data_IF_992765787215
#
_entry.id   IF_992765787215
#
_cell.length_a   1.000
_cell.length_b   1.000
_cell.length_c   1.000
_cell.angle_alpha   90.00
_cell.angle_beta   90.00
_cell.angle_gamma   90.00
#
_symmetry.space_group_name_H-M   'P 1'
#
loop_
_entity.id
_entity.type
_entity.pdbx_description
1 polymer ?
#
# COMPACT_ATOMS: atom_id res chain seq x y z
N UNK A 1 2.59 -22.26 17.57
CA UNK A 1 1.89 -22.45 15.76
C UNK A 1 0.55 -21.60 15.73
N UNK A 2 0.85 -20.33 16.10
CA UNK A 2 -0.60 -20.19 15.97
C UNK A 2 -0.91 -19.82 14.24
N UNK A 3 -2.20 -20.56 13.97
CA UNK A 3 -2.08 -20.93 12.82
C UNK A 3 -2.51 -19.81 11.96
N UNK A 4 -2.04 -19.23 10.64
CA UNK A 4 -2.16 -18.52 9.51
C UNK A 4 -3.66 -18.34 9.50
N UNK A 5 -4.42 -19.39 9.37
CA UNK A 5 -5.93 -19.08 9.12
C UNK A 5 -6.90 -18.20 10.24
N UNK A 6 -6.51 -18.55 11.74
CA UNK A 6 -7.08 -17.45 12.45
C UNK A 6 -6.74 -16.08 12.41
N UNK A 7 -5.62 -15.65 11.98
CA UNK A 7 -5.49 -14.39 12.21
C UNK A 7 -5.64 -13.92 10.93
N UNK A 8 -6.03 -14.04 9.46
CA UNK A 8 -6.69 -13.59 8.37
C UNK A 8 -8.98 -13.75 8.65
N UNK A 9 -9.09 -14.80 9.45
CA UNK A 9 -10.75 -14.83 9.93
C UNK A 9 -10.65 -13.61 10.57
N UNK A 10 -9.93 -13.15 11.79
CA UNK A 10 -10.16 -11.94 12.38
C UNK A 10 -9.84 -10.43 11.94
N UNK A 11 -8.95 -10.63 10.73
CA UNK A 11 -8.59 -9.40 10.02
C UNK A 11 -9.87 -9.32 9.31
N UNK A 12 -10.41 -10.05 8.55
CA UNK A 12 -11.32 -10.05 7.50
C UNK A 12 -13.27 -9.35 8.55
N UNK A 13 -13.26 -9.82 9.64
CA UNK A 13 -14.42 -9.61 10.63
C UNK A 13 -13.93 -8.50 11.11
N UNK A 14 -12.97 -7.78 11.62
CA UNK A 14 -13.00 -6.57 11.83
C UNK A 14 -13.20 -5.28 10.63
N UNK A 15 -12.52 -5.76 9.90
CA UNK A 15 -12.53 -4.78 8.40
C UNK A 15 -13.39 -4.85 8.09
N UNK A 16 -14.73 -5.50 8.14
CA UNK A 16 -15.76 -5.82 7.71
C UNK A 16 -16.99 -5.09 8.95
N UNK A 17 -16.60 -4.53 10.05
CA UNK A 17 -17.27 -3.85 10.62
C UNK A 17 -16.50 -2.12 11.13
N UNK A 18 -15.39 -2.37 10.84
CA UNK A 18 -15.40 -0.92 10.59
C UNK A 18 -15.32 -0.71 9.33
N UNK A 19 -15.51 -0.87 7.91
CA UNK A 19 -15.70 0.16 6.87
C UNK A 19 -17.39 -0.32 6.50
N UNK A 20 -17.97 0.93 6.06
CA UNK A 20 -19.14 0.98 5.54
C UNK A 20 -19.03 0.27 4.58
N UNK A 21 -20.44 -0.61 4.29
CA UNK A 21 -20.10 -1.19 2.61
C UNK A 21 -20.72 -0.48 1.60
N UNK A 22 -20.73 0.65 1.60
CA UNK A 22 -20.46 1.40 0.40
C UNK A 22 -19.44 2.41 0.58
N UNK A 23 -18.49 2.10 1.51
CA UNK A 23 -17.13 2.86 2.02
C UNK A 23 -16.60 3.21 0.52
N UNK A 24 -15.61 4.12 0.54
CA UNK A 24 -14.65 4.59 -0.65
C UNK A 24 -13.14 4.19 0.12
N UNK A 25 -12.32 3.72 -0.99
CA UNK A 25 -11.33 3.57 -0.76
C UNK A 25 -10.48 4.47 -1.87
N UNK A 26 -9.17 5.53 -2.04
CA UNK A 26 -8.63 6.14 -3.06
C UNK A 26 -10.32 6.15 -4.05
N UNK A 27 -11.05 6.83 -4.01
CA UNK A 27 -11.76 6.40 -5.08
C UNK A 27 -12.54 5.81 -5.24
N UNK A 28 -11.95 4.21 -4.95
CA UNK A 28 -12.95 3.16 -5.92
C UNK A 28 -13.55 2.65 -4.16
N UNK A 29 -14.95 2.07 -4.17
CA UNK A 29 -16.18 1.59 -4.04
C UNK A 29 -15.99 0.26 -3.27
N UNK A 30 -17.04 0.13 -2.08
CA UNK A 30 -17.40 -1.39 -1.60
C UNK A 30 -16.15 -2.17 -0.71
N UNK A 31 -16.05 -2.71 -0.12
CA UNK A 31 -15.24 -3.23 0.85
C UNK A 31 -13.39 -4.06 0.24
N UNK A 32 -14.25 -4.62 -1.11
CA UNK A 32 -13.12 -5.29 -2.06
C UNK A 32 -12.15 -4.16 -2.35
N UNK A 33 -12.43 -3.09 -2.11
CA UNK A 33 -11.45 -1.64 -2.28
C UNK A 33 -10.37 -1.39 -1.41
N UNK A 34 -11.12 -1.94 -0.20
CA UNK A 34 -10.05 -1.77 1.04
C UNK A 34 -9.25 -3.30 0.89
N UNK A 35 -9.52 -4.26 0.69
CA UNK A 35 -9.08 -5.52 0.93
C UNK A 35 -7.72 -5.63 0.03
N UNK A 36 -8.32 -5.66 -1.48
CA UNK A 36 -7.28 -5.79 -2.37
C UNK A 36 -5.79 -5.10 -2.35
N UNK A 37 -5.34 -4.03 -1.65
CA UNK A 37 -4.34 -3.24 -1.61
C UNK A 37 -3.00 -4.01 -1.05
N UNK A 38 -4.12 -4.71 0.70
CA UNK A 38 -3.20 -5.48 1.89
C UNK A 38 -3.03 -6.84 1.03
N UNK A 39 -3.48 -7.27 0.37
CA UNK A 39 -3.23 -8.74 -0.47
C UNK A 39 -2.26 -8.41 -1.51
N UNK A 40 -1.98 -7.54 -2.19
CA UNK A 40 -1.05 -7.41 -3.45
C UNK A 40 0.26 -6.90 -2.78
N UNK A 41 0.00 -5.87 -1.53
CA UNK A 41 1.37 -6.02 -0.84
C UNK A 41 1.69 -7.49 0.16
N UNK A 42 0.92 -7.68 0.82
CA UNK A 42 1.30 -9.23 1.14
C UNK A 42 1.84 -11.18 0.16
N UNK A 43 1.41 -10.15 -0.68
CA UNK A 43 2.18 -10.96 -1.85
C UNK A 43 3.22 -10.77 -2.22
N UNK A 44 3.68 -9.56 -2.72
CA UNK A 44 4.86 -8.85 -3.21
C UNK A 44 5.81 -8.30 -2.53
N UNK A 45 5.83 -8.17 -0.99
CA UNK A 45 6.46 -7.64 -0.02
C UNK A 45 6.66 -8.95 1.11
N UNK A 46 7.93 -9.42 1.29
CA UNK A 46 8.34 -10.12 2.18
C UNK A 46 8.28 -10.01 3.41
N UNK A 47 8.49 -8.73 4.09
CA UNK A 47 8.36 -7.65 5.06
C UNK A 47 7.44 -6.35 4.74
N UNK A 48 6.64 -6.23 5.50
CA UNK A 48 5.33 -5.31 5.40
C UNK A 48 5.44 -4.94 7.44
N UNK A 49 6.18 -3.87 7.88
CA UNK A 49 5.82 -3.13 9.09
C UNK A 49 5.13 -1.96 8.75
N UNK A 50 3.89 -1.48 9.36
CA UNK A 50 3.34 0.05 9.83
C UNK A 50 3.67 0.37 10.99
N UNK A 51 4.13 1.43 11.05
CA UNK A 51 4.02 2.40 12.36
C UNK A 51 3.83 3.65 12.44
N UNK A 52 2.40 3.84 12.88
CA UNK A 52 1.66 5.45 13.11
C UNK A 52 2.65 6.40 13.84
N UNK A 53 2.90 7.24 13.26
CA UNK A 53 4.05 8.36 13.44
C UNK A 53 3.17 9.60 13.95
N UNK A 54 2.04 9.91 13.90
CA UNK A 54 1.48 10.65 14.31
C UNK A 54 -0.53 10.47 14.16
N UNK A 55 -0.98 11.23 14.93
CA UNK A 55 -2.68 11.12 14.52
C UNK A 55 -3.10 12.24 14.86
N UNK A 56 -3.52 13.49 13.69
CA UNK A 56 -4.61 14.31 13.91
C UNK A 56 -5.89 14.56 13.65
N UNK A 57 -6.77 15.46 14.49
CA UNK A 57 -8.16 15.04 14.20
C UNK A 57 -8.28 16.73 13.37
N UNK A 58 -8.74 16.09 12.42
CA UNK A 58 -9.31 17.29 11.30
C UNK A 58 -10.35 18.00 11.14
N UNK A 59 -11.46 17.44 11.54
CA UNK A 59 -12.79 17.51 12.05
C UNK A 59 -13.38 16.34 12.33
N UNK A 60 -14.19 17.43 13.38
CA UNK A 60 -15.42 16.29 13.72
C UNK A 60 -16.56 17.13 13.79
N UNK A 61 -18.03 16.45 13.65
CA UNK A 61 -19.39 17.24 13.67
C UNK A 61 -20.09 16.13 14.73
N UNK A 62 -21.47 16.47 14.21
CA UNK A 62 -22.72 15.64 14.52
C UNK A 62 -22.28 14.32 13.93
N UNK A 63 -22.28 14.48 12.61
CA UNK A 63 -22.76 13.16 11.68
C UNK A 63 -20.82 12.79 11.03
N UNK A 64 -20.43 13.77 10.99
CA UNK A 64 -18.65 13.22 10.40
C UNK A 64 -17.81 13.47 11.11
N UNK A 65 -16.64 12.05 11.33
CA UNK A 65 -15.37 12.72 11.91
C UNK A 65 -14.13 12.45 10.99
N UNK A 66 -13.59 13.58 10.59
CA UNK A 66 -12.15 13.21 9.66
C UNK A 66 -10.54 12.90 11.07
N UNK A 67 -9.83 12.03 10.46
CA UNK A 67 -8.68 12.19 11.45
C UNK A 67 -7.95 11.52 10.15
N UNK A 68 -6.36 12.40 10.49
CA UNK A 68 -5.28 11.76 9.28
C UNK A 68 -4.62 11.18 10.38
N UNK A 69 -3.78 10.46 9.78
CA UNK A 69 -3.26 9.50 10.16
C UNK A 69 -1.40 9.51 9.25
N UNK A 70 -0.59 10.21 10.15
CA UNK A 70 0.81 9.63 9.27
C UNK A 70 1.80 8.74 9.64
N UNK A 71 1.98 7.97 8.93
CA UNK A 71 2.29 6.44 8.92
C UNK A 71 3.87 6.27 7.72
N UNK A 72 4.96 5.00 8.43
CA UNK A 72 6.00 4.82 7.92
C UNK A 72 5.45 3.21 7.99
N UNK A 73 5.34 2.80 6.27
CA UNK A 73 5.51 1.53 5.87
C UNK A 73 6.76 0.72 5.52
N UNK A 74 7.34 0.42 6.65
CA UNK A 74 8.62 -0.34 6.38
C UNK A 74 8.57 -1.46 5.02
N UNK A 75 9.22 -1.76 4.06
CA UNK A 75 9.21 -2.97 3.35
C UNK A 75 10.24 -3.17 2.59
N UNK A 76 10.96 -4.53 2.21
CA UNK A 76 12.36 -5.22 1.33
C UNK A 76 11.07 -5.54 0.20
N UNK A 77 12.62 -4.91 -1.20
CA UNK A 77 12.10 -4.88 -2.14
C UNK A 77 12.65 -6.17 -2.62
N UNK A 78 11.82 -7.24 -3.49
CA UNK A 78 12.15 -8.79 -4.29
C UNK A 78 11.68 -7.76 -5.22
N UNK A 79 11.95 -8.72 -5.97
CA UNK A 79 11.79 -8.80 -7.82
C UNK A 79 9.97 -8.28 -8.30
N UNK A 80 9.79 -9.33 -7.46
CA UNK A 80 7.72 -9.30 -7.32
C UNK A 80 7.82 -7.93 -7.25
N UNK A 81 7.88 -7.17 -6.51
CA UNK A 81 7.57 -5.98 -6.06
C UNK A 81 8.19 -4.32 -6.84
N UNK A 82 9.32 -5.01 -7.38
CA UNK A 82 10.26 -3.62 -8.73
C UNK A 82 9.12 -4.01 -9.53
N UNK A 83 8.67 -5.40 -10.19
CA UNK A 83 8.44 -5.32 -11.28
C UNK A 83 6.40 -4.74 -11.06
N UNK A 84 6.41 -5.54 -10.18
CA UNK A 84 4.79 -4.49 -9.89
C UNK A 84 4.40 -3.15 -10.08
N UNK A 85 5.14 -2.53 -8.93
CA UNK A 85 5.68 -1.00 -8.63
C UNK A 85 5.90 -0.25 -9.22
N UNK A 86 7.51 -0.34 -9.73
CA UNK A 86 8.18 0.60 -10.61
C UNK A 86 8.67 -0.66 -12.14
N UNK A 87 7.66 -0.52 -12.67
CA UNK A 87 7.67 -1.05 -13.79
C UNK A 87 8.61 -1.05 -14.75
N UNK A 88 9.32 0.67 -14.73
CA UNK A 88 10.26 1.33 -15.36
C UNK A 88 11.67 0.69 -14.99
N UNK A 89 11.71 0.84 -13.51
CA UNK A 89 13.30 0.25 -12.78
C UNK A 89 13.78 -0.99 -13.60
N UNK A 90 12.66 -1.96 -14.18
CA UNK A 90 13.06 -3.39 -14.72
C UNK A 90 13.82 -3.36 -15.54
N UNK A 91 13.98 -2.35 -16.71
CA UNK A 91 14.85 -1.49 -17.64
C UNK A 91 15.99 -0.86 -17.15
N UNK A 92 16.07 -0.39 -15.89
CA UNK A 92 17.93 -0.28 -15.74
C UNK A 92 18.17 -1.35 -14.58
N UNK A 93 19.08 -1.74 -15.52
CA UNK A 93 19.60 -3.36 -14.40
C UNK A 93 20.19 -2.62 -13.22
N UNK A 94 21.01 -1.11 -13.17
CA UNK A 94 21.91 -0.60 -12.14
C UNK A 94 20.53 -0.12 -11.14
N UNK A 95 19.54 0.21 -11.59
CA UNK A 95 18.52 0.60 -10.47
C UNK A 95 17.88 -0.70 -9.98
N UNK A 96 17.57 -1.93 -10.35
CA UNK A 96 16.88 -3.12 -10.11
C UNK A 96 18.01 -3.68 -8.82
N UNK A 97 19.35 -3.91 -9.06
CA UNK A 97 20.42 -4.28 -8.03
C UNK A 97 20.59 -3.69 -6.98
N UNK A 98 20.25 -1.91 -6.78
CA UNK A 98 20.24 -0.82 -5.65
C UNK A 98 18.63 -1.19 -5.14
N UNK A 99 17.53 -1.78 -5.49
CA UNK A 99 16.46 -1.47 -5.14
C UNK A 99 15.97 -3.49 -4.21
N UNK A 100 17.07 -4.05 -4.98
CA UNK A 100 16.98 -5.96 -4.60
C UNK A 100 17.37 -5.84 -3.46
N UNK A 101 16.70 -6.12 -1.99
CA UNK A 101 16.95 -6.43 -0.74
C UNK A 101 17.11 -5.29 0.14
N UNK A 102 16.63 -4.14 -0.57
CA UNK A 102 16.84 -2.90 -0.02
C UNK A 102 15.46 -2.67 0.69
N UNK A 103 15.56 -2.27 2.02
CA UNK A 103 14.33 -2.07 3.27
C UNK A 103 13.57 -0.37 3.06
N UNK A 104 12.79 -0.47 2.19
CA UNK A 104 12.40 0.90 2.13
C UNK A 104 11.39 1.51 3.15
N UNK A 105 11.70 2.51 4.09
CA UNK A 105 10.15 3.27 4.44
C UNK A 105 9.67 3.79 3.99
N UNK A 106 8.59 4.08 3.87
CA UNK A 106 7.53 4.49 2.97
C UNK A 106 6.94 5.76 3.68
N UNK A 107 6.98 7.19 3.51
CA UNK A 107 6.04 7.70 4.32
C UNK A 107 4.35 7.84 3.55
N UNK A 108 3.65 7.42 4.35
CA UNK A 108 2.39 7.25 3.94
C UNK A 108 1.59 8.60 4.53
N UNK A 109 0.60 9.65 4.16
CA UNK A 109 -0.42 10.45 4.92
C UNK A 109 -1.75 9.66 4.70
N UNK A 110 -2.42 9.14 5.25
CA UNK A 110 -4.03 8.64 5.78
C UNK A 110 -4.86 9.74 6.34
N UNK A 111 -6.16 9.83 5.37
CA UNK A 111 -7.27 10.67 6.15
C UNK A 111 -8.14 9.78 5.69
N UNK A 112 -8.95 9.16 7.08
CA UNK A 112 -9.99 8.74 7.21
C UNK A 112 -11.14 9.30 7.63
N UNK A 113 -12.11 9.28 7.08
CA UNK A 113 -13.34 9.82 7.12
C UNK A 113 -14.74 9.09 7.80
N UNK A 114 -14.86 9.23 8.97
CA UNK A 114 -16.01 8.47 9.53
C UNK A 114 -17.69 8.59 9.46
N UNK A 115 -18.16 7.72 9.77
CA UNK A 115 -19.61 8.25 9.56
C UNK A 115 -19.85 8.10 11.35
N UNK A 116 -20.02 9.26 11.89
CA UNK A 116 -20.20 9.27 13.58
C UNK A 116 -21.02 8.67 14.47
N UNK A 117 -22.21 8.41 13.73
CA UNK A 117 -23.25 7.50 14.03
C UNK A 117 -22.99 6.28 14.21
N UNK A 118 -23.14 5.19 13.26
CA UNK A 118 -22.08 3.81 12.60
C UNK A 118 -20.73 4.24 13.50
N UNK A 119 -19.78 4.69 13.45
CA UNK A 119 -18.61 4.86 13.70
C UNK A 119 -17.66 4.35 12.46
N UNK A 120 -17.94 4.04 11.29
CA UNK A 120 -17.55 3.33 10.58
C UNK A 120 -16.83 4.09 9.20
N UNK A 121 -15.52 3.58 9.08
CA UNK A 121 -15.20 4.11 7.83
C UNK A 121 -15.57 4.44 6.52
N UNK A 122 -16.32 5.63 6.16
CA UNK A 122 -16.96 6.22 5.11
C UNK A 122 -16.17 6.40 3.71
N UNK A 123 -14.76 7.05 4.07
CA UNK A 123 -13.87 7.37 2.65
C UNK A 123 -12.75 7.59 3.86
N UNK A 124 -11.37 6.34 3.01
CA UNK A 124 -10.11 6.29 2.83
C UNK A 124 -9.30 7.10 2.23
N UNK A 125 -8.70 8.13 2.06
CA UNK A 125 -7.52 8.58 0.91
C UNK A 125 -6.13 8.60 1.59
N UNK A 126 -5.31 7.25 0.76
CA UNK A 126 -4.03 7.41 0.97
C UNK A 126 -2.89 8.33 0.26
N UNK A 127 -2.18 9.09 0.42
CA UNK A 127 -0.91 9.60 -0.12
C UNK A 127 0.60 9.08 0.37
N UNK A 128 1.04 8.32 -0.50
CA UNK A 128 2.14 7.37 -0.30
C UNK A 128 3.49 8.71 -1.55
N UNK A 129 4.27 8.62 -0.21
CA UNK A 129 5.31 9.60 -1.04
C UNK A 129 6.93 8.70 -0.81
N UNK A 130 6.98 8.20 -2.38
CA UNK A 130 8.09 7.37 -2.48
C UNK A 130 9.53 8.33 -3.24
N UNK A 131 9.55 9.41 -3.10
CA UNK A 131 10.42 10.16 -3.63
C UNK A 131 11.59 10.18 -2.53
N UNK A 132 11.34 10.80 -1.35
CA UNK A 132 12.50 10.74 -0.51
C UNK A 132 13.01 9.72 -0.32
N UNK A 133 12.44 8.79 0.24
CA UNK A 133 13.13 6.92 0.39
C UNK A 133 13.67 6.81 -1.11
N UNK A 134 12.72 6.44 -2.36
CA UNK A 134 13.66 5.95 -3.63
C UNK A 134 15.19 6.93 -3.73
N UNK A 135 14.67 8.35 -3.56
CA UNK A 135 16.02 9.34 -3.52
C UNK A 135 17.26 8.53 -2.30
N UNK A 136 17.17 8.66 -1.09
CA UNK A 136 18.31 7.56 -0.19
C UNK A 136 18.35 6.20 -1.14
N UNK A 137 17.81 5.58 -1.92
CA UNK A 137 18.18 4.30 -2.27
C UNK A 137 19.24 4.90 -3.43
N UNK A 138 18.81 5.71 -4.36
CA UNK A 138 19.62 5.94 -5.24
C UNK A 138 20.83 6.90 -5.41
N UNK A 139 20.69 8.26 -5.15
CA UNK A 139 21.33 9.07 -4.38
C UNK A 139 21.24 10.34 -5.13
N UNK A 140 19.92 10.46 -6.33
CA UNK A 140 19.96 11.13 -7.08
C UNK A 140 18.26 11.71 -7.61
N UNK A 141 17.83 12.40 -7.99
CA UNK A 141 16.83 12.75 -8.61
C UNK A 141 16.55 12.26 -9.87
N UNK A 142 17.34 12.17 -10.84
CA UNK A 142 17.09 12.26 -12.12
C UNK A 142 16.93 10.54 -12.40
N UNK A 143 17.61 9.46 -11.46
CA UNK A 143 17.16 8.32 -11.36
C UNK A 143 15.94 7.66 -10.78
N UNK A 144 15.79 8.63 -9.52
CA UNK A 144 14.60 8.69 -9.37
C UNK A 144 13.14 9.19 -10.11
N UNK A 145 13.52 9.99 -10.95
CA UNK A 145 12.43 10.59 -11.59
C UNK A 145 12.43 9.53 -12.98
N UNK A 146 12.99 8.90 -13.19
CA UNK A 146 13.40 7.78 -14.12
C UNK A 146 12.05 6.93 -14.03
N UNK A 147 12.02 6.19 -13.11
CA UNK A 147 11.24 5.20 -12.47
C UNK A 147 9.96 5.70 -12.03
N UNK A 148 9.49 6.70 -11.38
CA UNK A 148 8.38 6.77 -11.70
C UNK A 148 7.35 7.28 -12.23
N UNK A 149 6.18 6.90 -12.35
CA UNK A 149 5.06 7.35 -13.16
C UNK A 149 5.20 8.92 -12.97
N UNK A 150 4.53 9.23 -14.31
CA UNK A 150 4.21 10.85 -15.00
C UNK A 150 3.08 11.61 -13.37
N UNK A 151 3.44 12.72 -13.21
CA UNK A 151 2.73 13.61 -12.41
C UNK A 151 1.39 13.29 -12.64
N UNK A 152 0.42 13.26 -11.58
CA UNK A 152 -1.06 12.65 -12.02
C UNK A 152 -1.74 11.18 -12.50
N UNK A 153 -0.70 10.53 -12.11
CA UNK A 153 -0.46 9.26 -12.72
C UNK A 153 0.14 8.73 -11.12
N UNK A 154 -0.05 8.58 -10.24
CA UNK A 154 0.18 8.57 -8.61
C UNK A 154 -0.10 6.66 -8.87
N UNK A 155 1.13 6.19 -8.85
CA UNK A 155 0.79 4.44 -8.67
C UNK A 155 -0.46 4.49 -7.15
N UNK A 156 -1.84 4.76 -7.67
CA UNK A 156 -2.96 4.40 -6.88
C UNK A 156 -2.40 3.43 -6.68
N UNK A 157 -2.09 2.89 -5.75
CA UNK A 157 -2.49 1.09 -5.42
C UNK A 157 -3.25 0.31 -4.98
N UNK A 158 -4.67 1.53 -5.54
CA UNK A 158 -6.05 1.31 -5.74
C UNK A 158 -6.32 0.64 -7.09
N UNK A 159 -5.63 1.47 -7.50
CA UNK A 159 -6.02 1.18 -9.41
C UNK A 159 -5.47 0.00 -10.00
N UNK A 160 -4.16 -0.49 -9.58
CA UNK A 160 -3.81 -1.78 -9.92
C UNK A 160 -5.00 -3.55 -10.34
N UNK A 161 -4.90 -3.09 -11.09
CA UNK A 161 -6.45 -4.25 -11.63
C UNK A 161 -5.44 -5.74 -10.86
N UNK A 162 -6.45 -6.46 -9.89
CA UNK A 162 -5.79 -7.75 -9.50
C UNK A 162 -5.71 -8.51 -10.33
N UNK A 163 -4.74 -7.76 -11.63
CA UNK A 163 -4.26 -9.31 -12.37
C UNK A 163 -3.51 -10.50 -11.41
N UNK A 164 -4.08 -11.37 -10.55
CA UNK A 164 -3.89 -12.53 -10.10
C UNK A 164 -2.15 -13.08 -11.01
N UNK A 165 -1.44 -12.82 -10.36
CA UNK A 165 -0.07 -13.23 -10.96
C UNK A 165 -0.27 -14.76 -11.32
N UNK A 166 -0.52 -15.06 -12.72
CA UNK A 166 -0.49 -16.47 -13.24
C UNK A 166 1.43 -16.45 -13.35
N UNK A 167 1.87 -17.21 -12.26
CA UNK A 167 2.96 -18.09 -11.86
C UNK A 167 3.05 -18.82 -12.95
N UNK A 168 4.00 -18.74 -13.63
CA UNK A 168 4.30 -19.79 -15.09
C UNK A 168 4.78 -20.92 -13.97
N UNK A 169 4.10 -22.33 -14.56
CA UNK A 169 4.34 -23.21 -13.42
C UNK A 169 5.75 -23.84 -13.08
N UNK A 170 6.57 -23.07 -14.66
CA UNK A 170 8.08 -23.90 -14.87
C UNK A 170 9.11 -23.14 -13.33
N UNK A 171 8.29 -22.04 -12.63
CA UNK A 171 9.61 -21.36 -11.57
C UNK A 171 9.65 -22.58 -10.84
N UNK A 172 8.78 -23.12 -10.10
CA UNK A 172 8.45 -24.22 -9.20
C UNK A 172 9.63 -25.32 -8.95
N UNK A 173 10.24 -25.69 -10.09
CA UNK A 173 10.96 -26.90 -10.27
C UNK A 173 12.99 -26.55 -10.09
N UNK A 174 12.95 -25.00 -9.77
CA UNK A 174 14.37 -24.91 -9.59
C UNK A 174 15.08 -24.30 -8.57
N UNK A 175 14.30 -24.77 -7.48
CA UNK A 175 14.95 -24.07 -6.36
C UNK A 175 14.54 -25.56 -4.95
#
# INVERSE_FOLDING_TARGET
>A
MVSRSASSYRGNTFLHNFIHPDGHFNGSSGFDAFVAPWMLYAAIFSTNRVECKQIADLSTSSDEAVIQAQTVTTMTFGMAAISTLLPRAIERRDLVNKLLGWQMGLPIRTVFTFDSKTRTVTHLTTEPDMIPSLLGCFGNLEDVMAILPPPGHHPDLALFPIVRPSVPRDFVEMV
#
